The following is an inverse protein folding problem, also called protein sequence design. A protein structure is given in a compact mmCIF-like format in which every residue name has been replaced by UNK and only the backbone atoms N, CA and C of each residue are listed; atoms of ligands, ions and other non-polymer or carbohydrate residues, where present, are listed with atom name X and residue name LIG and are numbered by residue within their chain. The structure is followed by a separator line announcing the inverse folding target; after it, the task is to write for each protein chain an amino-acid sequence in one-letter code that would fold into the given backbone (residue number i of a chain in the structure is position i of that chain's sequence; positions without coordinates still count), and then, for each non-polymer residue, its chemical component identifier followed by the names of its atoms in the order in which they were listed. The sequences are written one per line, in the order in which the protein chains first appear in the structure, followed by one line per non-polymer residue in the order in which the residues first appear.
data_IF_482967259099
#
_entry.id   IF_482967259099
#
_cell.length_a   1.000
_cell.length_b   1.000
_cell.length_c   1.000
_cell.angle_alpha   90.00
_cell.angle_beta   90.00
_cell.angle_gamma   90.00
#
_symmetry.space_group_name_H-M   'P 1'
#
loop_
_entity.id
_entity.type
_entity.pdbx_description
1 polymer ?
#
# COMPACT_ATOMS: atom_id res chain seq x y z
N UNK A 1 -20.69 10.39 -18.34
CA UNK A 1 -20.63 11.96 -17.40
C UNK A 1 -18.90 11.88 -17.04
N UNK A 2 -18.72 13.17 -17.34
CA UNK A 2 -17.88 13.84 -16.89
C UNK A 2 -17.45 14.08 -15.76
N UNK A 3 -16.70 13.83 -14.47
CA UNK A 3 -16.42 14.13 -13.10
C UNK A 3 -14.96 14.38 -12.68
N UNK A 4 -14.65 14.76 -11.43
CA UNK A 4 -12.84 14.84 -11.03
C UNK A 4 -12.92 13.11 -11.09
N UNK A 5 -11.58 13.10 -11.47
CA UNK A 5 -11.04 12.13 -11.44
C UNK A 5 -11.29 10.80 -10.30
N UNK A 6 -10.85 12.30 -8.87
CA UNK A 6 -11.12 10.93 -7.61
C UNK A 6 -12.26 10.65 -7.04
N UNK A 7 -13.71 11.27 -8.07
CA UNK A 7 -15.02 10.48 -7.78
C UNK A 7 -14.37 9.02 -8.75
N UNK A 8 -14.54 9.52 -9.79
CA UNK A 8 -14.30 8.21 -11.04
C UNK A 8 -13.42 7.27 -10.52
N UNK A 9 -12.20 7.95 -9.97
CA UNK A 9 -11.43 6.55 -9.65
C UNK A 9 -11.85 5.37 -8.11
N UNK A 10 -12.50 6.63 -7.30
CA UNK A 10 -13.36 5.66 -5.88
C UNK A 10 -14.47 4.73 -6.55
N UNK A 11 -15.19 5.06 -7.69
CA UNK A 11 -16.41 4.32 -8.23
C UNK A 11 -15.47 3.08 -9.01
N UNK A 12 -14.66 3.25 -9.49
CA UNK A 12 -13.54 2.43 -10.57
C UNK A 12 -13.09 1.05 -9.73
N UNK A 13 -12.89 1.75 -8.73
CA UNK A 13 -12.10 0.69 -7.82
C UNK A 13 -12.92 0.22 -6.34
N UNK A 14 -13.98 0.97 -5.82
CA UNK A 14 -14.41 0.76 -4.57
C UNK A 14 -16.34 0.54 -4.72
N UNK A 15 -16.53 1.23 -6.11
CA UNK A 15 -18.35 1.06 -6.61
C UNK A 15 -18.24 -0.29 -6.48
N UNK A 16 -20.10 -0.43 -6.59
CA UNK A 16 -20.86 -1.63 -6.39
C UNK A 16 -20.05 -2.60 -7.53
N UNK A 17 -19.54 -2.22 -8.80
CA UNK A 17 -19.12 -3.16 -9.78
C UNK A 17 -17.53 -2.97 -9.83
N UNK A 18 -16.53 -2.33 -8.55
CA UNK A 18 -15.38 -1.81 -8.66
C UNK A 18 -14.20 -2.93 -8.79
N UNK A 19 -13.02 -2.57 -9.28
CA UNK A 19 -11.93 -3.35 -9.68
C UNK A 19 -11.50 -4.58 -8.27
N UNK A 20 -11.96 -3.97 -7.08
CA UNK A 20 -11.22 -4.57 -6.08
C UNK A 20 -12.86 -5.57 -5.72
N UNK A 21 -13.84 -5.30 -5.88
CA UNK A 21 -15.17 -6.37 -5.64
C UNK A 21 -15.44 -7.38 -6.09
N UNK A 22 -14.80 -7.46 -7.39
CA UNK A 22 -14.42 -8.82 -8.63
C UNK A 22 -14.27 -9.75 -8.15
N UNK A 23 -14.64 -10.77 -8.18
CA UNK A 23 -14.32 -12.25 -8.27
C UNK A 23 -12.83 -12.43 -8.24
N UNK A 24 -11.88 -11.72 -9.29
CA UNK A 24 -10.88 -12.04 -9.56
C UNK A 24 -9.85 -11.48 -8.68
N UNK A 25 -10.06 -10.03 -8.26
CA UNK A 25 -9.47 -9.52 -7.05
C UNK A 25 -8.17 -8.90 -7.88
N UNK A 26 -7.17 -8.67 -7.52
CA UNK A 26 -5.75 -7.82 -8.05
C UNK A 26 -5.03 -9.30 -8.27
N UNK A 27 -5.10 -10.34 -7.61
CA UNK A 27 -4.21 -11.69 -7.89
C UNK A 27 -4.83 -12.49 -9.52
N UNK A 28 -5.36 -12.11 -9.58
CA UNK A 28 -5.78 -12.45 -11.75
C UNK A 28 -4.89 -11.36 -11.86
N UNK A 29 -4.56 -10.24 -11.53
CA UNK A 29 -3.87 -9.25 -12.89
C UNK A 29 -2.30 -8.98 -12.62
N UNK A 30 -1.95 -9.25 -11.12
CA UNK A 30 -0.54 -9.12 -11.08
C UNK A 30 0.13 -9.71 -9.68
N UNK A 31 1.21 -10.45 -9.57
CA UNK A 31 2.02 -10.61 -8.76
C UNK A 31 2.44 -9.55 -7.52
N UNK A 32 2.15 -9.65 -6.18
CA UNK A 32 2.64 -8.41 -4.98
C UNK A 32 3.72 -9.11 -4.27
N UNK A 33 4.10 -8.18 -3.66
CA UNK A 33 5.56 -8.92 -2.71
C UNK A 33 4.94 -9.90 -1.68
N UNK A 34 3.61 -9.74 -1.32
CA UNK A 34 2.89 -10.88 -0.48
C UNK A 34 2.63 -12.27 -0.98
N UNK A 35 2.82 -12.53 -1.83
CA UNK A 35 2.77 -14.19 -2.41
C UNK A 35 4.54 -14.97 -2.47
N UNK A 36 4.04 -16.37 -2.35
CA UNK A 36 5.16 -17.09 -2.19
C UNK A 36 6.32 -17.21 -1.44
N UNK A 37 7.08 -17.44 -1.72
CA UNK A 37 8.76 -17.27 -1.05
C UNK A 37 9.30 -15.88 -0.66
N UNK A 38 8.56 -14.77 -1.52
CA UNK A 38 8.91 -13.73 -1.52
C UNK A 38 8.07 -12.84 -0.25
N UNK A 39 6.70 -13.28 -0.18
CA UNK A 39 5.73 -13.34 0.43
C UNK A 39 6.50 -13.34 2.12
N UNK A 40 6.93 -14.57 1.89
CA UNK A 40 7.58 -15.34 3.20
C UNK A 40 8.38 -14.27 3.91
N UNK A 41 9.37 -14.06 2.79
CA UNK A 41 10.60 -12.61 3.49
C UNK A 41 9.78 -11.87 3.66
N UNK A 42 9.18 -10.87 3.06
CA UNK A 42 8.65 -9.98 4.02
C UNK A 42 7.61 -10.01 5.12
N UNK A 43 7.02 -10.77 5.50
CA UNK A 43 6.39 -11.26 7.06
C UNK A 43 7.61 -11.81 7.68
N UNK A 44 8.79 -11.96 7.12
CA UNK A 44 9.94 -12.21 8.43
C UNK A 44 10.49 -11.04 8.74
N UNK A 45 10.15 -10.16 8.07
CA UNK A 45 10.57 -8.68 7.59
C UNK A 45 9.62 -7.80 8.75
N UNK A 46 8.15 -7.92 8.43
CA UNK A 46 6.95 -7.60 9.13
C UNK A 46 7.28 -8.34 10.99
N UNK A 47 7.93 -9.78 11.00
CA UNK A 47 7.93 -10.46 12.27
C UNK A 47 9.27 -9.59 13.05
N UNK A 48 10.39 -9.36 12.26
CA UNK A 48 11.61 -8.27 12.88
C UNK A 48 11.35 -6.70 14.07
N UNK A 49 10.34 -6.23 12.91
CA UNK A 49 10.00 -4.89 13.13
C UNK A 49 9.03 -5.06 13.91
N UNK A 50 8.17 -5.97 14.08
CA UNK A 50 7.07 -6.33 15.01
C UNK A 50 7.77 -6.77 16.85
N UNK A 51 8.69 -7.57 16.66
CA UNK A 51 10.10 -7.45 17.74
C UNK A 51 10.62 -6.62 18.03
N UNK A 52 11.33 -5.65 17.15
CA UNK A 52 11.87 -4.61 17.40
C UNK A 52 11.06 -3.45 18.31
N UNK A 53 10.01 -3.54 17.77
CA UNK A 53 8.63 -1.89 18.52
C UNK A 53 8.28 -2.73 19.87
N UNK A 54 8.16 -4.37 19.73
CA UNK A 54 7.24 -5.06 20.75
C UNK A 54 6.13 -5.34 20.14
N UNK A 55 5.58 -4.65 19.21
CA UNK A 55 4.16 -5.03 19.05
C UNK A 55 3.59 -7.15 18.98
N UNK A 56 2.36 -6.56 19.58
CA UNK A 56 2.43 -8.05 19.64
C UNK A 56 1.20 -8.99 18.74
N UNK A 57 0.45 -7.93 18.30
CA UNK A 57 -0.50 -8.42 16.84
C UNK A 57 -0.42 -7.27 15.63
N UNK A 58 -0.61 -8.20 14.61
CA UNK A 58 -0.35 -7.48 13.42
C UNK A 58 -1.76 -7.19 12.81
N UNK A 59 -2.03 -5.93 12.49
CA UNK A 59 -3.25 -5.38 11.56
C UNK A 59 -3.04 -5.31 10.14
N UNK A 60 -3.43 -6.05 9.32
CA UNK A 60 -2.86 -6.06 7.49
C UNK A 60 -4.30 -5.11 7.03
N UNK A 61 -3.96 -3.52 6.56
CA UNK A 61 -5.01 -2.48 6.15
C UNK A 61 -5.06 -2.88 4.55
N UNK A 62 -5.78 -3.10 3.67
CA UNK A 62 -5.58 -3.18 2.60
C UNK A 62 -5.39 -5.13 2.25
N UNK A 63 -5.55 -5.84 3.01
CA UNK A 63 -5.37 -7.03 2.92
C UNK A 63 -5.96 -8.05 2.20
N UNK A 64 -6.07 -7.65 0.75
CA UNK A 64 -6.47 -8.01 -0.56
C UNK A 64 -7.37 -9.58 -0.03
N UNK A 65 -6.18 -10.75 -0.25
CA UNK A 65 -7.13 -11.66 0.39
C UNK A 65 -6.64 -12.69 1.23
N UNK A 66 -5.61 -12.15 1.73
CA UNK A 66 -4.90 -12.04 3.22
C UNK A 66 -3.81 -12.65 3.03
N UNK A 67 -3.31 -12.70 1.90
CA UNK A 67 -1.92 -13.45 1.65
C UNK A 67 -0.16 -12.84 2.76
N UNK A 68 -0.51 -11.84 3.19
CA UNK A 68 0.22 -11.29 3.74
C UNK A 68 0.09 -11.94 5.22
N UNK A 69 -1.41 -12.12 5.94
CA UNK A 69 -1.66 -12.50 7.25
C UNK A 69 -1.10 -14.19 6.96
N UNK A 70 -1.81 -14.96 5.70
CA UNK A 70 -1.11 -16.42 5.68
C UNK A 70 0.22 -16.69 5.57
N UNK A 71 1.04 -15.31 5.17
CA UNK A 71 3.18 -15.81 5.32
C UNK A 71 2.93 -15.58 6.67
N UNK A 72 2.78 -14.57 7.23
CA UNK A 72 2.56 -14.68 8.79
C UNK A 72 2.40 -15.37 9.68
N UNK A 73 1.50 -16.34 9.21
CA UNK A 73 1.38 -17.47 10.24
C UNK A 73 2.52 -18.69 9.42
N UNK A 74 2.80 -18.50 8.45
CA UNK A 74 3.58 -19.43 7.62
C UNK A 74 5.04 -19.54 8.48
N UNK A 75 5.27 -18.49 8.77
CA UNK A 75 6.91 -18.19 8.66
C UNK A 75 7.03 -17.86 10.60
N UNK A 76 5.70 -18.48 11.39
CA UNK A 76 5.50 -18.78 12.84
C UNK A 76 5.26 -17.30 13.61
N UNK A 77 4.96 -16.25 12.81
CA UNK A 77 3.96 -15.59 14.05
C UNK A 77 2.63 -16.28 14.48
N UNK A 78 2.97 -16.00 15.95
CA UNK A 78 2.06 -16.56 16.89
C UNK A 78 0.84 -15.71 17.70
N UNK A 79 1.33 -14.48 17.52
CA UNK A 79 0.13 -13.19 17.98
C UNK A 79 -0.70 -13.26 17.33
N UNK A 80 -1.89 -12.23 17.59
CA UNK A 80 -3.09 -11.92 17.19
C UNK A 80 -3.00 -11.22 15.40
N UNK A 81 -3.82 -11.65 14.56
CA UNK A 81 -3.69 -11.29 13.38
C UNK A 81 -5.01 -10.51 12.87
N UNK A 82 -5.31 -9.28 11.97
CA UNK A 82 -6.26 -9.17 11.32
C UNK A 82 -5.94 -8.65 10.08
N UNK A 83 -7.16 -8.55 9.11
CA UNK A 83 -7.09 -8.05 8.20
C UNK A 83 -8.24 -7.14 8.29
N UNK A 84 -8.24 -6.08 7.32
CA UNK A 84 -9.23 -4.96 7.13
C UNK A 84 -8.86 -5.10 5.23
N UNK A 85 -9.94 -4.60 4.68
CA UNK A 85 -10.58 -4.98 3.22
C UNK A 85 -11.92 -4.56 2.94
N UNK A 86 -11.98 -4.22 1.61
CA UNK A 86 -13.78 -4.10 0.85
C UNK A 86 -13.82 -5.29 0.82
N UNK A 87 -13.47 -6.47 0.23
CA UNK A 87 -14.49 -7.98 -0.01
C UNK A 87 -14.21 -8.38 1.40
N UNK A 88 -15.39 -9.64 1.45
CA UNK A 88 -15.67 -10.67 2.36
C UNK A 88 -14.31 -11.35 2.95
N UNK A 89 -14.43 -11.71 4.07
CA UNK A 89 -13.84 -12.65 4.46
C UNK A 89 -13.13 -14.04 4.18
N UNK A 90 -11.36 -13.86 2.84
CA UNK A 90 -10.94 -15.16 2.43
C UNK A 90 -11.55 -16.29 3.18
N UNK A 91 -11.93 -17.82 2.27
CA UNK A 91 -12.36 -18.90 2.81
C UNK A 91 -11.41 -19.71 3.57
N UNK A 92 -10.18 -19.35 2.71
CA UNK A 92 -8.30 -20.01 3.14
C UNK A 92 -7.99 -19.70 4.40
N UNK A 93 -8.20 -18.63 4.83
CA UNK A 93 -7.83 -18.32 6.12
C UNK A 93 -8.12 -18.73 7.56
N UNK A 94 -6.92 -19.21 8.27
CA UNK A 94 -7.30 -19.63 9.45
C UNK A 94 -8.24 -18.91 10.49
N UNK A 95 -9.09 -20.01 11.08
CA UNK A 95 -10.03 -19.42 11.89
C UNK A 95 -9.69 -18.31 13.32
N UNK A 96 -8.75 -18.54 13.14
CA UNK A 96 -8.32 -17.57 14.21
C UNK A 96 -7.92 -15.90 13.43
N UNK A 97 -7.52 -15.69 12.62
CA UNK A 97 -7.27 -14.44 11.89
C UNK A 97 -8.60 -13.69 11.94
N UNK A 98 -9.06 -12.33 12.39
CA UNK A 98 -9.71 -11.81 12.70
C UNK A 98 -10.36 -10.80 10.67
N UNK A 99 -11.48 -10.42 10.45
CA UNK A 99 -11.40 -9.70 9.54
C UNK A 99 -12.41 -8.45 9.40
N UNK A 100 -12.42 -7.40 8.94
CA UNK A 100 -13.46 -6.58 9.15
C UNK A 100 -13.59 -6.37 7.49
N UNK A 101 -14.68 -5.93 7.27
CA UNK A 101 -14.92 -5.45 5.78
C UNK A 101 -15.18 -3.63 6.42
N UNK A 102 -14.57 -3.01 5.25
CA UNK A 102 -14.53 -1.61 5.08
C UNK A 102 -14.65 -1.06 3.79
N UNK A 103 -15.15 0.19 3.78
CA UNK A 103 -15.96 1.05 2.61
C UNK A 103 -14.93 1.09 1.35
N UNK A 104 -13.36 1.06 1.47
CA UNK A 104 -12.47 1.14 0.66
C UNK A 104 -12.11 2.83 0.78
N UNK A 105 -10.58 2.67 -0.23
CA UNK A 105 -10.53 4.29 -0.52
C UNK A 105 -10.12 4.82 0.74
N UNK A 106 -9.69 5.93 1.18
CA UNK A 106 -9.48 6.83 2.26
C UNK A 106 -10.69 6.65 3.69
N UNK A 107 -11.41 5.61 3.39
CA UNK A 107 -12.46 5.26 4.20
C UNK A 107 -12.25 4.09 5.26
N UNK A 108 -11.85 4.23 6.90
CA UNK A 108 -11.42 3.54 7.39
C UNK A 108 -12.49 2.87 8.21
N UNK A 109 -12.55 1.47 8.83
CA UNK A 109 -13.32 0.83 9.78
C UNK A 109 -13.33 1.57 11.12
N UNK A 110 -14.46 1.22 11.69
CA UNK A 110 -14.19 2.15 13.05
C UNK A 110 -13.28 1.04 13.96
N UNK A 111 -12.17 1.72 15.10
CA UNK A 111 -11.32 1.50 15.90
C UNK A 111 -11.53 -0.16 16.76
N UNK A 112 -13.14 0.06 16.89
CA UNK A 112 -13.76 -0.63 18.17
C UNK A 112 -13.81 -1.93 16.99
N UNK A 113 -14.57 -1.90 15.66
CA UNK A 113 -14.53 -3.12 15.10
C UNK A 113 -13.06 -3.79 14.91
N UNK A 114 -11.62 -3.30 14.81
CA UNK A 114 -10.45 -3.81 14.23
C UNK A 114 -10.28 -4.20 15.21
N UNK A 115 -10.44 -4.01 16.69
CA UNK A 115 -10.11 -4.02 18.21
C UNK A 115 -10.75 -5.95 18.24
N UNK A 116 -11.73 -5.58 18.30
CA UNK A 116 -12.57 -6.79 18.32
C UNK A 116 -12.16 -8.45 17.61
N UNK A 117 -12.07 -7.80 15.71
CA UNK A 117 -11.39 -8.56 15.18
C UNK A 117 -9.74 -8.99 15.66
N UNK A 118 -9.10 -8.53 15.89
CA UNK A 118 -7.95 -8.32 16.47
C UNK A 118 -7.56 -9.28 17.41
N UNK A 119 -8.56 -9.28 18.51
CA UNK A 119 -8.58 -9.92 19.56
C UNK A 119 -7.38 -9.18 21.03
N UNK A 120 -7.14 -7.96 20.35
CA UNK A 120 -6.11 -7.85 22.04
C UNK A 120 -6.10 -5.74 21.01
N UNK A 121 -5.40 -4.97 22.21
CA UNK A 121 -5.28 -3.62 21.77
C UNK A 121 -5.04 -3.13 20.43
N UNK A 122 -5.44 -1.94 19.52
CA UNK A 122 -4.44 -1.48 18.97
C UNK A 122 -3.29 -1.27 19.35
N UNK A 123 -3.17 -0.33 20.39
CA UNK A 123 -2.34 0.11 21.12
C UNK A 123 -0.74 -0.82 21.41
N UNK A 124 -1.02 -2.14 21.15
CA UNK A 124 0.16 -3.18 21.00
C UNK A 124 -0.20 -3.97 19.92
N UNK A 125 -0.51 -3.21 18.72
CA UNK A 125 -0.11 -3.71 17.50
C UNK A 125 0.45 -2.89 16.36
N UNK A 126 1.18 -3.60 15.30
CA UNK A 126 1.54 -3.03 14.00
C UNK A 126 0.46 -3.48 12.98
N UNK A 127 0.25 -1.78 13.08
CA UNK A 127 -0.74 -2.17 11.39
C UNK A 127 0.33 -2.14 10.40
N UNK A 128 -0.10 -2.75 9.31
CA UNK A 128 0.62 -2.82 8.28
C UNK A 128 -0.56 -2.29 7.17
N UNK A 129 0.26 -1.14 6.07
CA UNK A 129 0.06 -1.16 5.25
C UNK A 129 0.11 -0.99 3.98
N UNK A 130 0.29 -2.07 2.94
CA UNK A 130 1.08 -2.44 1.93
C UNK A 130 0.31 -2.40 0.95
N UNK A 131 0.95 -1.51 -0.07
CA UNK A 131 0.50 -0.98 -1.38
C UNK A 131 -1.15 -0.46 -1.66
N UNK A 132 -1.28 0.30 -0.23
CA UNK A 132 -2.35 0.80 0.43
C UNK A 132 -2.40 2.09 0.00
N UNK A 133 -1.70 3.20 -0.43
CA UNK A 133 -2.14 4.50 -0.05
C UNK A 133 -1.99 5.04 -1.66
N UNK A 134 -1.10 3.97 -2.42
CA UNK A 134 -1.05 4.71 -3.83
C UNK A 134 -2.42 4.27 -4.74
N UNK A 135 -3.54 3.25 -3.71
CA UNK A 135 -4.53 2.90 -4.63
C UNK A 135 -5.64 4.04 -4.05
N UNK A 136 -5.86 4.73 -2.67
CA UNK A 136 -6.51 5.67 -2.15
C UNK A 136 -6.22 7.20 -3.33
N UNK A 137 -8.00 7.34 -3.41
CA UNK A 137 -7.98 7.73 -4.79
C UNK A 137 -7.77 9.75 -4.19
N UNK A 138 -6.66 10.47 -5.08
CA UNK A 138 -6.75 11.59 -4.55
C UNK A 138 -6.99 12.24 -5.78
N UNK A 139 -7.13 13.73 -5.74
CA UNK A 139 -7.40 14.66 -6.81
C UNK A 139 -6.00 14.77 -7.74
N UNK A 140 -6.66 14.71 -8.82
CA UNK A 140 -5.54 14.66 -10.08
C UNK A 140 -6.03 16.11 -10.60
N UNK A 141 -4.54 16.90 -10.65
CA UNK A 141 -4.36 18.68 -11.46
C UNK A 141 -3.83 18.64 -12.05
N UNK A 142 -3.83 19.61 -12.79
CA UNK A 142 -3.08 20.16 -14.04
C UNK A 142 -2.70 21.42 -14.08
N UNK A 143 -1.75 21.85 -14.41
CA UNK A 143 -1.35 23.70 -14.63
C UNK A 143 -2.26 24.45 -15.64
N UNK A 144 -2.78 24.78 -15.85
CA UNK A 144 -3.34 25.67 -17.07
C UNK A 144 -2.41 26.40 -17.57
N UNK A 145 -2.76 26.99 -18.82
CA UNK A 145 -1.85 28.01 -19.78
C UNK A 145 -1.52 29.55 -19.09
N UNK A 146 -2.36 30.05 -17.76
CA UNK A 146 -1.85 30.81 -17.10
C UNK A 146 -1.84 30.53 -15.96
N UNK A 147 -1.07 29.26 -15.49
CA UNK A 147 -0.45 29.10 -14.42
C UNK A 147 -1.06 28.61 -12.97
N UNK A 148 -2.59 28.36 -13.19
CA UNK A 148 -3.44 27.50 -12.37
C UNK A 148 -3.83 26.45 -11.97
N UNK A 149 -3.43 26.05 -11.19
CA UNK A 149 -3.75 24.59 -10.42
C UNK A 149 -5.11 24.23 -11.11
N UNK A 150 -5.63 23.55 -11.88
CA UNK A 150 -6.95 23.02 -12.12
C UNK A 150 -7.19 21.62 -12.16
N UNK A 151 -8.57 21.30 -11.40
CA UNK A 151 -8.89 19.47 -11.18
C UNK A 151 -8.82 19.10 -13.20
N UNK A 152 -8.44 17.65 -12.97
CA UNK A 152 -8.81 17.19 -13.96
C UNK A 152 -10.17 16.25 -14.08
N UNK A 153 -10.66 16.33 -15.01
CA UNK A 153 -11.64 15.70 -14.65
C UNK A 153 -11.78 14.58 -15.99
N UNK A 154 -13.28 13.49 -15.80
CA UNK A 154 -12.56 12.37 -16.46
C UNK A 154 -14.42 11.61 -17.04
N UNK A 155 -14.35 11.20 -18.32
CA UNK A 155 -15.47 10.59 -18.47
C UNK A 155 -15.02 9.11 -18.48
N UNK A 156 -16.53 8.44 -18.96
CA UNK A 156 -16.13 6.85 -18.73
C UNK A 156 -15.38 6.03 -20.21
N UNK A 157 -14.71 6.83 -20.87
CA UNK A 157 -13.84 6.77 -21.89
C UNK A 157 -12.33 6.78 -21.88
N UNK A 158 -12.68 7.51 -20.58
CA UNK A 158 -10.85 7.96 -20.20
C UNK A 158 -10.64 9.09 -20.92
N UNK A 159 -11.20 10.09 -21.66
CA UNK A 159 -11.05 11.53 -21.92
C UNK A 159 -11.07 12.55 -21.08
N UNK A 160 -9.52 13.30 -20.78
CA UNK A 160 -9.95 14.22 -19.80
C UNK A 160 -9.72 15.56 -20.24
N UNK A 161 -10.28 16.30 -19.31
CA UNK A 161 -10.22 17.79 -19.82
C UNK A 161 -10.25 18.44 -18.01
N UNK A 162 -9.42 20.21 -18.59
CA UNK A 162 -9.57 20.89 -17.25
C UNK A 162 -10.85 21.14 -16.53
N UNK A 163 -11.33 20.92 -15.10
CA UNK A 163 -12.07 21.38 -14.73
C UNK A 163 -11.96 22.67 -13.85
N UNK A 164 -12.84 22.85 -12.70
CA UNK A 164 -12.70 23.81 -12.03
C UNK A 164 -10.83 24.13 -11.03
N UNK A 165 -10.87 24.84 -11.20
CA UNK A 165 -9.36 25.73 -10.13
C UNK A 165 -9.71 24.60 -8.94
N UNK A 166 -8.44 24.04 -8.82
CA UNK A 166 -8.02 23.45 -7.07
C UNK A 166 -7.89 24.74 -5.86
N UNK A 167 -8.54 24.58 -4.89
CA UNK A 167 -8.93 25.61 -3.91
C UNK A 167 -8.79 24.96 -2.90
N UNK A 168 -8.84 25.72 -1.28
CA UNK A 168 -8.68 25.86 -0.29
C UNK A 168 -7.60 24.47 0.29
N UNK A 169 -8.15 23.29 1.15
CA UNK A 169 -6.75 22.88 1.61
C UNK A 169 -6.12 21.72 0.74
N UNK A 170 -6.69 21.46 -0.58
CA UNK A 170 -5.98 20.85 -1.29
C UNK A 170 -4.91 21.83 -2.23
N UNK A 171 -5.23 22.86 -2.73
CA UNK A 171 -4.41 24.15 -3.03
C UNK A 171 -3.38 24.04 -2.02
N UNK A 172 -3.24 24.65 -0.88
CA UNK A 172 -2.50 24.19 0.18
C UNK A 172 -1.75 23.12 0.35
N UNK A 173 -2.25 22.12 -0.27
CA UNK A 173 -1.58 20.82 0.05
C UNK A 173 -0.40 21.37 -1.18
N UNK A 174 -0.89 21.22 -2.13
CA UNK A 174 -0.14 21.34 -3.52
C UNK A 174 0.56 22.17 -3.59
N UNK A 175 0.86 23.32 -3.08
CA UNK A 175 1.94 24.95 -3.08
C UNK A 175 2.69 24.44 -1.83
N UNK A 176 2.65 23.44 -0.53
CA UNK A 176 3.56 22.89 -0.03
C UNK A 176 4.20 21.81 -0.27
N UNK A 177 3.40 20.63 -0.91
CA UNK A 177 4.63 19.61 -1.12
C UNK A 177 4.75 19.43 -2.35
N UNK A 178 3.92 19.59 -3.36
CA UNK A 178 4.35 19.68 -4.72
C UNK A 178 4.14 20.71 -5.47
N UNK A 179 4.85 22.22 -5.31
CA UNK A 179 4.57 23.26 -5.92
C UNK A 179 4.85 23.06 -7.17
N UNK A 180 4.16 23.90 -8.42
CA UNK A 180 4.48 23.70 -9.53
C UNK A 180 3.48 24.94 -9.88
N UNK A 181 4.04 25.70 -11.39
CA UNK A 181 4.02 26.46 -12.05
C UNK A 181 3.78 25.97 -13.62
N UNK A 182 4.29 25.14 -13.66
CA UNK A 182 4.41 25.09 -15.40
C UNK A 182 3.79 24.40 -15.78
N UNK A 183 2.94 25.17 -17.12
CA UNK A 183 2.15 24.59 -17.94
C UNK A 183 2.11 23.13 -18.42
N UNK A 184 1.37 22.72 -18.37
CA UNK A 184 0.53 21.13 -18.77
C UNK A 184 1.58 20.46 -17.44
N UNK A 185 2.05 20.77 -16.31
CA UNK A 185 2.63 19.63 -15.44
C UNK A 185 1.53 19.19 -14.73
N UNK A 186 1.35 18.18 -13.93
CA UNK A 186 0.03 17.18 -13.24
C UNK A 186 0.90 17.55 -11.78
N UNK A 187 -0.39 17.03 -11.50
CA UNK A 187 0.02 16.70 -9.95
C UNK A 187 -1.37 16.09 -9.19
N UNK A 188 -0.35 14.92 -8.47
CA UNK A 188 -1.50 14.18 -7.68
C UNK A 188 -1.58 14.72 -6.12
N UNK A 189 -2.85 15.27 -5.39
CA UNK A 189 -3.01 16.11 -4.22
C UNK A 189 -2.82 14.85 -3.58
N UNK A 190 -2.26 14.57 -2.96
CA UNK A 190 -2.51 13.71 -1.42
C UNK A 190 -2.68 13.96 -0.06
N UNK A 191 -3.73 15.14 -0.49
CA UNK A 191 -4.09 15.30 1.35
C UNK A 191 -4.95 14.27 1.43
N UNK A 192 -5.83 13.44 0.13
CA UNK A 192 -6.73 12.42 0.90
C UNK A 192 -5.92 11.34 1.53
N UNK A 193 -4.46 11.17 0.62
CA UNK A 193 -3.59 9.91 1.44
C UNK A 193 -3.16 9.95 3.21
N UNK A 194 -3.08 11.34 3.05
CA UNK A 194 -2.58 11.96 3.86
C UNK A 194 -3.41 12.11 5.42
N UNK A 195 -4.40 12.19 5.19
CA UNK A 195 -5.67 12.52 6.20
C UNK A 195 -6.08 10.94 6.06
N UNK A 196 -6.27 9.96 5.14
CA UNK A 196 -6.22 8.50 5.34
C UNK A 196 -5.42 8.17 6.95
N UNK A 197 -4.05 8.49 5.89
CA UNK A 197 -2.86 8.12 7.06
C UNK A 197 -2.98 8.45 8.17
N UNK A 198 -3.21 9.58 8.39
CA UNK A 198 -3.31 10.32 9.77
C UNK A 198 -4.34 9.49 10.46
N UNK A 199 -5.42 9.39 9.86
CA UNK A 199 -6.59 8.81 10.73
C UNK A 199 -6.14 7.42 11.34
N UNK A 200 -5.77 6.20 10.45
CA UNK A 200 -4.83 5.40 10.75
C UNK A 200 -4.30 5.72 12.38
N UNK A 201 -3.62 6.37 12.69
CA UNK A 201 -2.85 7.35 13.17
C UNK A 201 -3.21 7.17 14.95
N UNK A 202 -4.12 8.39 14.67
CA UNK A 202 -5.00 9.28 15.37
C UNK A 202 -6.38 8.37 16.00
N UNK A 203 -6.93 7.19 14.61
CA UNK A 203 -8.27 7.15 15.46
C UNK A 203 -7.62 5.72 15.98
N UNK A 204 -6.92 4.87 14.98
CA UNK A 204 -6.37 3.07 15.46
C UNK A 204 -5.95 3.46 16.99
N UNK A 205 -4.68 4.31 17.34
CA UNK A 205 -3.66 4.08 18.28
C UNK A 205 -3.16 3.20 17.83
N UNK A 206 -1.88 2.68 16.77
CA UNK A 206 -1.50 1.60 16.93
C UNK A 206 -0.13 2.07 18.02
N UNK A 207 0.26 0.68 18.20
CA UNK A 207 1.70 0.88 18.78
C UNK A 207 2.91 1.47 17.85
N UNK A 208 2.72 0.90 16.90
CA UNK A 208 3.21 1.32 15.45
C UNK A 208 2.02 1.07 13.69
N UNK A 209 2.51 2.15 12.91
CA UNK A 209 2.30 1.82 11.78
C UNK A 209 3.18 1.84 10.93
N UNK A 210 2.95 1.11 9.77
CA UNK A 210 4.06 0.93 8.56
C UNK A 210 3.32 1.28 7.26
N UNK A 211 3.22 1.87 6.34
CA UNK A 211 2.99 1.84 4.81
C UNK A 211 4.07 1.84 3.76
N UNK A 212 4.45 0.35 3.35
CA UNK A 212 5.03 -0.02 2.68
C UNK A 212 4.47 0.45 1.21
N UNK A 213 4.71 1.54 0.49
CA UNK A 213 4.60 1.86 -0.78
C UNK A 213 5.65 2.18 -1.50
N UNK A 214 5.23 2.45 -2.93
CA UNK A 214 6.12 3.25 -3.89
C UNK A 214 5.54 4.64 -4.00
N UNK A 215 6.89 5.83 -4.76
CA UNK A 215 6.52 6.91 -4.40
C UNK A 215 7.57 7.97 -4.41
N UNK A 216 7.36 9.33 -3.98
CA UNK A 216 8.09 10.30 -4.15
C UNK A 216 8.97 11.48 -3.54
N UNK A 217 9.34 11.59 -3.18
CA UNK A 217 9.57 13.14 -2.66
C UNK A 217 10.26 14.51 -3.13
N UNK A 218 9.91 15.59 -2.07
CA UNK A 218 9.97 16.56 -3.01
C UNK A 218 11.43 16.97 -4.41
N UNK A 219 12.67 15.90 -4.06
CA UNK A 219 13.67 16.15 -4.95
C UNK A 219 13.09 15.12 -6.19
N UNK A 220 11.94 14.51 -6.13
CA UNK A 220 11.92 13.70 -7.04
C UNK A 220 10.61 14.08 -7.77
N UNK A 221 9.62 15.04 -7.57
CA UNK A 221 8.32 14.58 -8.44
C UNK A 221 8.51 14.69 -9.76
N UNK A 222 7.32 14.03 -10.21
CA UNK A 222 7.11 13.62 -11.47
C UNK A 222 6.63 14.91 -12.38
N UNK A 223 6.99 15.83 -13.34
CA UNK A 223 6.57 16.62 -13.88
C UNK A 223 4.96 16.04 -14.59
N UNK A 224 5.02 14.92 -15.16
CA UNK A 224 3.42 14.23 -15.70
C UNK A 224 2.68 13.73 -14.85
N UNK A 225 2.63 13.86 -13.47
CA UNK A 225 2.22 13.26 -12.39
C UNK A 225 2.53 11.26 -12.79
N UNK A 226 1.43 10.68 -11.96
CA UNK A 226 2.16 9.19 -11.87
C UNK A 226 0.55 8.39 -12.33
N UNK A 227 -0.16 9.08 -12.39
CA UNK A 227 -1.66 7.86 -12.53
C UNK A 227 -1.28 7.26 -13.28
N UNK A 228 -1.87 5.74 -13.51
CA UNK A 228 -1.77 4.57 -14.25
C UNK A 228 -2.30 3.25 -13.73
N UNK A 229 -3.02 2.38 -14.81
CA UNK A 229 -3.58 1.58 -14.65
C UNK A 229 -3.11 0.25 -15.11
N UNK A 230 -2.88 -0.65 -14.30
CA UNK A 230 -2.73 -1.99 -14.69
C UNK A 230 -3.83 -3.32 -14.60
N UNK A 231 -3.24 -4.04 -15.47
CA UNK A 231 -4.71 -5.16 -16.18
C UNK A 231 -3.74 -6.04 -16.78
N UNK A 232 -3.77 -7.38 -16.25
CA UNK A 232 -3.24 -8.92 -16.43
C UNK A 232 -1.99 -8.45 -16.28
N UNK A 233 -1.00 -7.92 -15.87
CA UNK A 233 0.48 -7.40 -15.89
C UNK A 233 0.81 -6.49 -16.70
N UNK A 234 -0.21 -6.12 -17.36
CA UNK A 234 0.36 -4.48 -18.34
C UNK A 234 0.03 -3.60 -18.14
N UNK A 235 0.65 -2.10 -18.33
CA UNK A 235 0.39 -1.17 -17.74
C UNK A 235 -0.65 -0.48 -19.21
N UNK A 236 -2.04 -0.41 -18.80
CA UNK A 236 -2.42 0.30 -19.71
C UNK A 236 -3.19 1.52 -19.80
N UNK A 237 -4.13 2.30 -20.51
CA UNK A 237 -4.47 3.75 -20.38
C UNK A 237 -5.59 3.90 -19.28
N UNK A 238 -5.51 4.67 -18.68
CA UNK A 238 -6.57 4.99 -17.22
C UNK A 238 -7.46 5.20 -17.99
N UNK A 239 -8.72 4.17 -17.52
CA UNK A 239 -10.14 4.36 -17.79
C UNK A 239 -11.05 4.06 -16.42
N UNK A 240 -11.96 4.94 -16.37
CA UNK A 240 -12.26 5.00 -14.81
C UNK A 240 -13.60 3.78 -14.86
N UNK A 241 -13.51 2.37 -15.70
CA UNK A 241 -14.56 1.42 -16.21
C UNK A 241 -14.56 0.42 -15.00
N UNK A 242 -13.48 0.37 -13.75
CA UNK A 242 -13.26 -0.54 -13.11
C UNK A 242 -12.83 -1.88 -13.57
N UNK A 243 -12.67 -2.00 -14.94
CA UNK A 243 -11.76 -3.01 -15.74
C UNK A 243 -10.12 -3.05 -15.40
N UNK A 244 -9.71 -2.15 -14.76
CA UNK A 244 -8.16 -2.07 -14.14
C UNK A 244 -7.57 -0.87 -13.02
N UNK A 245 -6.39 -2.06 -12.24
CA UNK A 245 -6.10 -1.28 -11.05
C UNK A 245 -5.82 0.26 -11.34
N UNK A 246 -6.46 1.40 -10.60
CA UNK A 246 -5.82 2.56 -10.96
C UNK A 246 -4.88 2.66 -9.47
N UNK A 247 -4.15 3.71 -9.84
CA UNK A 247 -2.92 3.68 -8.91
C UNK A 247 -2.23 5.05 -9.19
N UNK A 248 -1.59 5.38 -8.54
CA UNK A 248 -0.69 6.65 -8.67
C UNK A 248 0.20 6.99 -7.25
N UNK A 249 1.91 7.31 -7.73
CA UNK A 249 2.67 7.16 -7.06
C UNK A 249 2.57 8.21 -5.40
N UNK A 250 2.72 7.22 -4.69
CA UNK A 250 2.30 8.65 -3.19
C UNK A 250 3.73 9.73 -2.50
N UNK A 251 3.63 10.80 -2.83
CA UNK A 251 3.63 11.88 -1.82
C UNK A 251 5.02 11.76 -0.67
N UNK A 252 5.58 10.61 -0.41
CA UNK A 252 6.15 10.53 0.93
C UNK A 252 6.50 10.99 2.01
N UNK A 253 6.97 11.93 1.65
CA UNK A 253 7.64 13.44 2.60
C UNK A 253 6.42 13.98 2.76
N UNK A 254 4.91 14.04 2.13
CA UNK A 254 3.37 14.95 3.30
C UNK A 254 3.52 13.65 4.46
N UNK A 255 3.48 12.72 4.30
CA UNK A 255 2.87 11.67 4.95
C UNK A 255 3.45 11.65 6.40
N UNK A 256 3.05 12.01 7.92
CA UNK A 256 3.03 11.86 9.05
C UNK A 256 3.75 10.71 8.96
N UNK A 257 5.13 10.92 9.98
CA UNK A 257 5.84 9.55 9.90
C UNK A 257 7.41 10.00 10.62
N UNK A 258 7.73 9.13 11.75
CA UNK A 258 8.86 9.14 12.70
C UNK A 258 10.29 9.15 12.19
N UNK A 259 10.51 8.02 10.57
CA UNK A 259 11.14 7.45 9.87
C UNK A 259 11.12 7.13 8.63
N UNK A 260 11.94 7.14 7.41
CA UNK A 260 11.10 6.93 6.53
C UNK A 260 12.55 6.14 5.80
N UNK A 261 12.44 4.40 5.38
CA UNK A 261 13.52 3.75 4.97
C UNK A 261 13.29 3.20 3.50
N UNK A 262 14.33 2.78 3.24
CA UNK A 262 14.16 1.46 1.70
C UNK A 262 13.29 0.34 2.06
N UNK A 263 12.88 -0.21 1.71
CA UNK A 263 12.77 -1.72 1.11
C UNK A 263 13.95 -2.31 1.41
N UNK A 264 14.94 -2.08 0.23
CA UNK A 264 16.57 -2.80 0.67
C UNK A 264 17.06 -2.25 2.18
N UNK A 265 16.58 -1.34 2.86
CA UNK A 265 17.37 -1.36 4.26
C UNK A 265 15.97 -1.22 5.48
N UNK A 266 15.33 -2.01 5.16
CA UNK A 266 14.14 -2.71 6.16
C UNK A 266 14.54 -3.88 6.15
N UNK A 267 14.74 -4.92 4.95
CA UNK A 267 15.13 -6.37 4.90
C UNK A 267 16.47 -6.35 5.59
N UNK A 268 17.12 -5.46 5.72
CA UNK A 268 18.89 -5.55 6.08
C UNK A 268 18.59 -5.14 7.65
N UNK A 269 18.13 -4.44 8.22
CA UNK A 269 17.55 -4.22 9.62
C UNK A 269 16.54 -5.81 10.02
N UNK A 270 15.61 -6.23 9.76
CA UNK A 270 14.83 -6.62 10.20
C UNK A 270 14.60 -8.11 9.47
N UNK A 271 15.07 -8.33 8.54
CA UNK A 271 14.61 -8.92 7.71
C UNK A 271 15.33 -10.33 7.62
N UNK A 272 14.86 -10.97 6.76
CA UNK A 272 16.04 -12.94 6.43
C UNK A 272 17.24 -12.40 5.70
N UNK A 273 18.26 -12.71 6.38
CA UNK A 273 19.92 -12.99 6.09
C UNK A 273 19.94 -13.24 4.20
N UNK A 274 20.44 -12.66 3.41
CA UNK A 274 20.55 -13.04 2.26
C UNK A 274 21.99 -13.19 1.99
N UNK A 275 22.41 -13.76 2.86
CA UNK A 275 24.17 -14.64 3.13
C UNK A 275 23.99 -15.93 2.90
N UNK A 276 24.52 -16.98 1.41
CA UNK A 276 24.28 -18.51 1.47
C UNK A 276 24.27 -19.37 2.76
N UNK A 277 23.86 -20.21 2.76
CA UNK A 277 23.93 -21.23 3.66
C UNK A 277 25.26 -21.95 3.85
N UNK A 278 25.96 -22.19 5.08
CA UNK A 278 27.17 -22.78 4.61
C UNK A 278 27.07 -24.71 3.33
N UNK A 279 28.15 -24.66 2.33
CA UNK A 279 27.59 -25.73 2.01
C UNK A 279 28.08 -27.15 2.15
N UNK A 280 28.39 -27.02 4.04
CA UNK A 280 28.33 -28.40 4.50
C UNK A 280 26.81 -28.99 4.66
N UNK A 281 25.95 -28.14 5.05
CA UNK A 281 24.97 -28.11 4.93
C UNK A 281 23.97 -28.89 4.23
N UNK A 282 24.16 -28.83 2.60
CA UNK A 282 24.36 -29.65 1.45
C UNK A 282 24.61 -31.63 1.59
N UNK A 283 24.98 -31.49 2.88
CA UNK A 283 25.50 -33.35 2.61
C UNK A 283 24.94 -33.52 3.99
N UNK A 284 24.79 -32.84 5.07
CA UNK A 284 23.88 -32.79 6.65
C UNK A 284 22.53 -33.20 6.77
N UNK A 285 22.43 -31.81 5.44
CA UNK A 285 20.91 -31.82 5.59
C UNK A 285 20.03 -31.24 3.94
N UNK A 286 20.27 -32.20 3.06
CA UNK A 286 20.07 -31.62 1.88
C UNK A 286 18.70 -30.53 1.34
N UNK A 287 17.94 -31.36 2.09
CA UNK A 287 16.45 -30.37 2.09
C UNK A 287 16.43 -28.85 2.63
N UNK A 288 17.44 -29.27 4.15
CA UNK A 288 17.42 -27.83 4.64
C UNK A 288 18.37 -27.10 3.89
N UNK A 289 19.21 -27.25 3.49
CA UNK A 289 20.13 -26.39 2.79
C UNK A 289 19.38 -25.92 1.04
N UNK A 290 18.76 -26.76 0.53
CA UNK A 290 17.68 -26.06 -0.83
C UNK A 290 16.35 -25.53 0.36
N UNK A 291 16.13 -25.27 1.00
CA UNK A 291 15.07 -24.30 1.92
C UNK A 291 15.73 -23.29 2.20
N UNK A 292 17.03 -23.39 3.05
CA UNK A 292 17.84 -21.84 2.90
C UNK A 292 18.08 -21.35 1.71
N UNK A 293 18.51 -21.92 0.68
CA UNK A 293 18.82 -21.19 -0.90
C UNK A 293 17.74 -20.43 -1.07
N UNK A 294 16.38 -21.22 -0.78
CA UNK A 294 14.94 -20.56 -1.22
C UNK A 294 14.89 -19.39 -0.90
N UNK A 295 15.14 -19.12 0.93
CA UNK A 295 15.16 -18.02 2.03
C UNK A 295 15.96 -17.11 1.06
N UNK A 296 17.34 -17.52 1.26
CA UNK A 296 18.08 -16.41 0.58
C UNK A 296 17.61 -15.83 -1.24
N UNK A 297 17.56 -16.39 -1.74
CA UNK A 297 16.79 -15.61 -3.31
C UNK A 297 16.05 -14.86 -3.30
N UNK A 298 14.19 -15.65 -2.18
CA UNK A 298 13.70 -14.16 -2.08
C UNK A 298 14.00 -13.09 -1.13
N UNK A 299 15.09 -13.01 0.00
CA UNK A 299 15.66 -11.63 0.53
C UNK A 299 16.27 -10.95 -0.67
N UNK A 300 17.13 -11.98 -1.19
CA UNK A 300 17.51 -10.83 -2.45
C UNK A 300 17.14 -10.49 -3.28
N UNK A 301 15.50 -10.85 -3.71
CA UNK A 301 14.48 -10.28 -4.77
C UNK A 301 14.14 -8.89 -3.66
N UNK A 302 13.29 -9.18 -2.52
CA UNK A 302 13.09 -7.81 -1.56
C UNK A 302 14.20 -7.02 -1.48
N UNK A 303 15.70 -7.36 -1.43
CA UNK A 303 16.80 -5.93 -1.92
C UNK A 303 16.57 -5.76 -3.39
N UNK A 304 16.45 -6.25 -3.68
CA UNK A 304 16.29 -5.92 -5.44
C UNK A 304 15.14 -4.69 -6.00
N UNK A 305 14.86 -4.68 -7.31
CA UNK A 305 14.00 -4.27 -7.80
C UNK A 305 13.20 -5.20 -8.07
N UNK A 306 11.97 -4.23 -8.11
CA UNK A 306 10.81 -2.77 -7.56
C UNK A 306 11.29 -2.93 -6.04
N UNK A 307 10.92 -3.74 -4.93
CA UNK A 307 10.80 -4.04 -4.06
C UNK A 307 11.46 -3.59 -3.02
N UNK A 308 13.05 -3.29 -3.37
CA UNK A 308 13.92 -2.72 -2.72
C UNK A 308 13.99 -1.27 -2.64
N UNK A 309 13.25 -0.69 -3.10
CA UNK A 309 12.93 0.63 -3.55
C UNK A 309 11.93 1.01 -2.84
N UNK A 310 10.66 0.21 -2.67
CA UNK A 310 9.87 0.74 -2.25
C UNK A 310 10.08 1.32 -0.54
N UNK A 311 9.15 2.56 -0.47
CA UNK A 311 9.13 3.35 1.02
C UNK A 311 8.84 2.21 2.30
N UNK A 312 9.40 2.63 2.98
CA UNK A 312 8.50 2.10 4.72
C UNK A 312 8.74 3.22 5.62
N UNK A 313 7.27 3.98 5.66
CA UNK A 313 6.67 4.94 6.08
C UNK A 313 6.31 4.51 7.43
N UNK A 314 7.30 5.05 8.30
CA UNK A 314 7.29 4.03 9.45
C UNK A 314 6.69 5.53 10.59
N UNK A 315 5.61 5.22 11.37
CA UNK A 315 5.24 6.52 12.48
C UNK A 315 4.35 5.29 13.87
N UNK A 316 4.76 6.64 14.73
CA UNK A 316 3.38 6.22 16.30
C UNK A 316 1.97 6.50 16.09
N UNK A 317 1.04 5.77 16.39
CA UNK A 317 -0.20 6.41 16.76
C UNK A 317 -0.12 6.95 17.76
#
# INVERSE_FOLDING_TARGET
MIIPWREAWQEALYGSGGFYRRPEGPVGHFETATHGPVGRALARTLVGLAAETGAEGVVDLGAGRGELLSALRSVGFAGPLAGVDVVDRPAGLPAETGWVVAPGGDRLAEPTTVTDALGTDLGRALVVAHEWLDVVPCTVAQVDDDGALREVEVDDAGVERLGAAVTGDALGWAQRWWPTDEPGARVEVGLARDDAWAAVLDAWHPLRAVAIDYGHTAGTRPPSGTLAAYRDGEVVLPVPDGSADLTAHVALDSLRHDEIVSGAEAVRRWGPSATLPDHALSRTDPAGYLAALADVSAARTLLGEPYGRFAWVIARG
#
